data_IF_676240676585
#
_entry.id   IF_676240676585
#
_cell.length_a   1.000
_cell.length_b   1.000
_cell.length_c   1.000
_cell.angle_alpha   90.00
_cell.angle_beta   90.00
_cell.angle_gamma   90.00
#
_symmetry.space_group_name_H-M   'P 1'
#
loop_
_entity.id
_entity.type
_entity.pdbx_description
1 polymer ?
#
# COMPACT_ATOMS: atom_id res chain seq x y z
N UNK A 1 -12.27 -28.50 -43.51
CA UNK A 1 -12.12 -27.44 -44.04
C UNK A 1 -12.09 -26.35 -42.99
N UNK A 2 -13.32 -26.36 -42.23
CA UNK A 2 -13.00 -24.96 -41.29
C UNK A 2 -12.08 -24.81 -40.25
N UNK A 3 -11.62 -26.04 -39.75
CA UNK A 3 -10.27 -26.30 -38.28
C UNK A 3 -9.04 -26.36 -39.02
N UNK A 4 -8.97 -26.07 -40.47
CA UNK A 4 -7.34 -25.67 -41.22
C UNK A 4 -7.41 -23.99 -41.66
N UNK A 5 -8.32 -23.60 -41.73
CA UNK A 5 -8.70 -21.82 -41.70
C UNK A 5 -8.57 -21.39 -40.41
N UNK A 6 -8.92 -22.29 -39.56
CA UNK A 6 -8.91 -21.71 -37.94
C UNK A 6 -7.15 -21.78 -37.55
N UNK A 7 -6.73 -22.70 -37.57
CA UNK A 7 -5.16 -23.37 -37.48
C UNK A 7 -3.92 -21.92 -38.36
N UNK A 8 -4.26 -21.83 -39.45
CA UNK A 8 -3.55 -21.05 -40.65
C UNK A 8 -4.12 -19.69 -39.56
N UNK A 9 -5.51 -18.89 -39.61
CA UNK A 9 -5.25 -17.54 -38.95
C UNK A 9 -4.38 -17.62 -37.65
N UNK A 10 -4.54 -18.71 -36.61
CA UNK A 10 -3.94 -18.41 -35.62
C UNK A 10 -2.22 -18.64 -35.46
N UNK A 11 -1.84 -19.08 -36.60
CA UNK A 11 -0.54 -19.42 -36.86
C UNK A 11 0.17 -17.89 -37.47
N UNK A 12 -0.91 -17.05 -38.35
CA UNK A 12 -0.88 -16.41 -38.98
C UNK A 12 -0.52 -14.83 -38.31
N UNK A 13 -1.52 -15.14 -37.17
CA UNK A 13 -1.80 -13.86 -35.73
C UNK A 13 -0.40 -14.25 -35.16
N UNK A 14 -0.09 -15.48 -34.73
CA UNK A 14 1.28 -15.47 -33.93
C UNK A 14 2.74 -14.92 -34.69
N UNK A 15 2.62 -14.82 -36.19
CA UNK A 15 3.74 -14.10 -36.71
C UNK A 15 3.23 -12.90 -36.83
N UNK A 16 2.30 -12.12 -36.75
CA UNK A 16 1.99 -10.92 -36.87
C UNK A 16 2.15 -10.56 -35.46
N UNK A 17 2.19 -11.01 -34.41
CA UNK A 17 2.39 -10.53 -32.77
C UNK A 17 4.00 -10.77 -32.75
N UNK A 18 4.74 -11.92 -33.38
CA UNK A 18 5.52 -11.84 -33.35
C UNK A 18 6.50 -10.86 -33.94
N UNK A 19 6.67 -10.25 -35.35
CA UNK A 19 7.10 -9.13 -36.58
C UNK A 19 6.77 -8.16 -35.37
N UNK A 20 5.88 -7.79 -34.91
CA UNK A 20 5.44 -6.46 -34.49
C UNK A 20 5.95 -5.93 -32.58
N UNK A 21 6.53 -6.93 -31.94
CA UNK A 21 7.42 -7.47 -30.79
C UNK A 21 9.21 -6.97 -31.29
N UNK A 22 9.26 -6.84 -32.94
CA UNK A 22 10.85 -6.84 -33.16
C UNK A 22 11.09 -5.71 -33.54
N UNK A 23 9.98 -5.25 -33.87
CA UNK A 23 10.10 -3.56 -34.27
C UNK A 23 9.54 -2.42 -33.90
N UNK A 24 9.45 -2.55 -32.29
CA UNK A 24 9.25 -1.16 -31.37
C UNK A 24 10.89 -1.03 -31.13
N UNK A 25 11.17 0.05 -31.13
CA UNK A 25 12.08 0.69 -30.94
C UNK A 25 12.61 1.17 -29.27
N UNK A 26 13.15 0.52 -28.49
CA UNK A 26 13.37 0.75 -27.36
C UNK A 26 12.95 2.16 -26.93
N UNK A 27 12.03 2.83 -26.36
CA UNK A 27 11.81 4.41 -26.23
C UNK A 27 12.69 3.81 -24.51
N UNK A 28 13.89 5.16 -24.55
CA UNK A 28 14.46 5.14 -23.17
C UNK A 28 13.81 6.07 -22.37
N UNK A 29 13.37 5.11 -21.45
CA UNK A 29 12.05 5.28 -20.11
C UNK A 29 13.36 5.74 -19.21
N UNK A 30 13.34 7.12 -18.79
CA UNK A 30 14.03 7.56 -17.58
C UNK A 30 14.05 6.25 -16.63
N UNK A 31 14.70 5.79 -15.81
CA UNK A 31 14.69 4.94 -14.38
C UNK A 31 13.55 5.44 -13.54
N UNK A 32 12.21 4.54 -13.38
CA UNK A 32 11.68 5.31 -12.17
C UNK A 32 12.58 4.62 -11.26
N UNK A 33 13.19 5.68 -10.25
CA UNK A 33 13.44 5.47 -8.82
C UNK A 33 12.29 4.67 -7.86
N UNK A 34 12.42 3.89 -7.61
CA UNK A 34 11.87 2.88 -6.55
C UNK A 34 11.91 3.46 -5.17
N UNK A 35 10.87 3.84 -4.72
CA UNK A 35 10.32 5.36 -3.06
C UNK A 35 10.55 3.75 -1.94
N UNK A 36 11.80 3.98 -1.55
CA UNK A 36 11.89 2.88 -0.34
C UNK A 36 13.18 2.39 -0.02
N UNK A 37 14.30 2.54 -0.74
CA UNK A 37 15.80 2.13 -0.58
C UNK A 37 15.99 0.89 -0.57
N UNK A 38 15.31 -0.16 -1.43
CA UNK A 38 15.62 -1.37 -1.92
C UNK A 38 16.98 -1.08 -3.34
N UNK A 39 18.33 -1.59 -2.42
CA UNK A 39 19.08 -2.32 -3.37
C UNK A 39 18.74 -2.72 -4.74
N UNK A 40 18.94 -1.80 -6.14
CA UNK A 40 18.87 -1.25 -7.46
C UNK A 40 19.63 -2.51 -7.78
N UNK A 41 20.82 -3.51 -7.72
CA UNK A 41 21.38 -4.25 -8.26
C UNK A 41 19.84 -5.30 -9.23
N UNK A 42 20.12 -4.81 -10.58
CA UNK A 42 19.61 -5.07 -11.57
C UNK A 42 19.20 -6.85 -11.95
N UNK A 43 19.02 -7.97 -11.21
CA UNK A 43 19.29 -8.66 -11.39
C UNK A 43 18.22 -9.02 -13.08
N UNK A 44 18.99 -9.27 -14.04
CA UNK A 44 18.21 -9.79 -15.46
C UNK A 44 16.95 -10.23 -15.18
N UNK A 45 15.97 -9.41 -15.83
CA UNK A 45 14.21 -9.66 -16.08
C UNK A 45 14.58 -10.92 -16.77
N UNK A 46 14.17 -11.93 -16.16
CA UNK A 46 14.32 -13.30 -16.74
C UNK A 46 12.65 -13.03 -17.29
N UNK A 47 12.64 -12.52 -19.08
CA UNK A 47 11.52 -12.17 -20.10
C UNK A 47 10.51 -12.42 -19.16
N UNK A 48 9.41 -11.69 -18.50
CA UNK A 48 8.57 -11.74 -18.58
C UNK A 48 7.66 -11.29 -19.99
N UNK A 49 7.55 -12.70 -20.89
CA UNK A 49 6.77 -12.53 -21.72
C UNK A 49 6.02 -12.15 -22.33
N UNK A 50 5.42 -11.20 -22.94
CA UNK A 50 4.22 -10.56 -23.81
C UNK A 50 2.98 -11.69 -23.55
N UNK A 51 3.55 -12.86 -23.58
CA UNK A 51 2.08 -14.14 -23.05
C UNK A 51 1.76 -14.06 -22.06
N UNK A 52 1.90 -13.94 -21.05
CA UNK A 52 1.84 -14.00 -19.42
C UNK A 52 0.37 -12.99 -19.29
N UNK A 53 0.14 -11.75 -19.94
CA UNK A 53 -0.16 -10.73 -20.32
C UNK A 53 -1.57 -11.50 -21.49
N UNK A 54 -1.16 -11.70 -22.32
CA UNK A 54 -2.10 -12.42 -23.68
C UNK A 54 -2.99 -13.34 -22.42
N UNK A 55 -1.97 -14.43 -22.39
CA UNK A 55 -3.12 -15.62 -21.69
C UNK A 55 -2.86 -15.89 -20.09
N UNK A 56 -2.71 -15.07 -19.61
CA UNK A 56 -3.04 -15.12 -17.96
C UNK A 56 -4.23 -15.26 -17.44
N UNK A 57 -4.49 -16.27 -16.29
CA UNK A 57 -6.28 -16.10 -16.18
C UNK A 57 -6.56 -14.58 -15.29
N UNK A 58 -7.46 -14.16 -15.52
CA UNK A 58 -7.72 -13.02 -14.56
C UNK A 58 -8.03 -13.47 -13.16
N UNK A 59 -8.14 -14.61 -12.77
CA UNK A 59 -8.38 -15.18 -11.28
C UNK A 59 -7.37 -15.72 -10.56
N UNK A 60 -6.00 -15.45 -11.38
CA UNK A 60 -4.27 -15.35 -10.80
C UNK A 60 -3.72 -13.97 -10.14
N UNK A 61 -2.88 -14.19 -9.20
CA UNK A 61 -1.74 -13.15 -9.46
C UNK A 61 -0.38 -14.17 -8.92
N UNK A 62 -0.03 -13.40 -9.29
CA UNK A 62 1.57 -14.04 -9.08
C UNK A 62 2.46 -12.59 -8.57
N UNK A 63 3.29 -12.84 -7.43
CA UNK A 63 3.95 -12.10 -6.90
C UNK A 63 5.55 -12.92 -6.89
N UNK A 64 6.86 -11.29 -6.87
CA UNK A 64 7.68 -11.85 -7.03
C UNK A 64 7.95 -12.24 -5.37
N UNK A 65 7.49 -11.73 -4.14
CA UNK A 65 7.41 -11.99 -3.00
C UNK A 65 5.93 -11.92 -2.27
N UNK A 66 6.18 -12.75 -1.32
CA UNK A 66 4.98 -12.88 -0.85
C UNK A 66 5.80 -13.51 0.90
N UNK A 67 5.14 -12.95 1.94
CA UNK A 67 5.22 -13.54 3.35
C UNK A 67 3.99 -14.65 3.22
N UNK A 68 3.95 -15.60 3.83
CA UNK A 68 3.05 -16.99 4.09
C UNK A 68 3.10 -16.80 5.76
N UNK A 69 2.15 -16.48 5.78
CA UNK A 69 1.77 -16.97 7.80
C UNK A 69 2.34 -18.51 7.57
N UNK A 70 3.00 -18.93 8.56
CA UNK A 70 3.62 -19.72 9.08
C UNK A 70 4.87 -20.68 7.90
N UNK A 71 5.11 -20.01 6.85
CA UNK A 71 6.20 -20.26 6.20
C UNK A 71 7.22 -19.35 5.55
N UNK A 72 6.94 -18.09 6.16
CA UNK A 72 7.84 -16.90 6.11
C UNK A 72 8.39 -16.94 4.70
N UNK A 73 9.45 -15.84 4.13
CA UNK A 73 8.88 -15.35 2.59
C UNK A 73 8.95 -16.32 1.45
N UNK A 74 8.65 -16.82 0.69
CA UNK A 74 8.34 -17.33 -0.70
C UNK A 74 8.67 -16.70 -1.71
N UNK A 75 9.42 -16.77 -2.88
CA UNK A 75 9.21 -16.37 -4.19
C UNK A 75 8.05 -16.58 -4.79
N UNK A 76 8.10 -15.97 -6.17
CA UNK A 76 7.31 -16.38 -7.25
C UNK A 76 5.75 -16.95 -6.71
N UNK A 77 5.13 -16.87 -6.17
CA UNK A 77 4.21 -16.92 -5.65
C UNK A 77 2.76 -16.85 -6.68
N UNK A 78 1.99 -17.94 -7.13
CA UNK A 78 1.29 -17.88 -7.77
C UNK A 78 -0.08 -18.00 -7.04
N UNK A 79 -1.05 -17.04 -6.61
CA UNK A 79 -2.98 -17.44 -5.82
C UNK A 79 -3.61 -17.20 -7.06
N UNK A 80 -4.73 -17.88 -6.46
CA UNK A 80 -6.12 -17.05 -6.93
C UNK A 80 -6.27 -15.90 -5.88
N UNK A 81 -6.99 -14.42 -6.72
CA UNK A 81 -6.94 -13.23 -6.55
C UNK A 81 -7.53 -13.21 -5.54
N UNK A 82 -8.78 -13.50 -5.88
CA UNK A 82 -10.20 -13.65 -4.41
C UNK A 82 -8.99 -14.20 -3.09
N UNK A 83 -8.80 -15.07 -3.41
CA UNK A 83 -7.88 -15.67 -1.97
C UNK A 83 -6.98 -15.31 -1.33
N UNK A 84 -6.00 -14.02 -2.31
CA UNK A 84 -4.96 -13.43 -2.11
C UNK A 84 -5.95 -12.35 -1.40
N UNK A 85 -6.37 -11.28 -1.94
CA UNK A 85 -7.02 -10.32 -1.66
C UNK A 85 -7.40 -10.44 -0.14
N UNK A 86 -8.44 -11.85 0.13
CA UNK A 86 -9.13 -11.95 1.56
C UNK A 86 -7.91 -12.08 2.13
N UNK A 87 -7.21 -12.65 2.30
CA UNK A 87 -5.86 -13.46 3.16
C UNK A 87 -4.97 -12.39 3.29
N UNK A 88 -4.42 -11.50 2.48
CA UNK A 88 -3.83 -10.31 3.37
C UNK A 88 -5.10 -9.10 3.44
N UNK A 89 -6.31 -8.65 3.19
CA UNK A 89 -7.03 -8.02 3.75
C UNK A 89 -7.35 -8.76 5.47
N UNK A 90 -7.25 -9.98 5.51
CA UNK A 90 -7.48 -10.24 7.24
C UNK A 90 -6.61 -9.93 7.74
N UNK A 91 -4.87 -10.32 7.42
CA UNK A 91 -4.03 -9.98 8.10
C UNK A 91 -3.83 -8.57 8.64
N UNK A 92 -4.42 -7.28 7.56
CA UNK A 92 -4.12 -6.15 8.20
C UNK A 92 -5.02 -5.52 8.43
N UNK A 93 -6.64 -6.18 8.41
CA UNK A 93 -7.88 -5.60 8.78
C UNK A 93 -8.57 -6.17 9.47
N UNK A 94 -8.90 -7.50 9.39
CA UNK A 94 -9.75 -8.58 9.88
C UNK A 94 -10.14 -8.65 11.25
N UNK A 95 -9.72 -7.56 12.32
CA UNK A 95 -10.24 -7.72 13.61
C UNK A 95 -11.51 -6.80 13.77
N UNK A 96 -11.68 -5.61 12.55
CA UNK A 96 -12.56 -4.48 12.98
C UNK A 96 -14.01 -5.23 13.18
N UNK A 97 -14.10 -5.95 12.49
CA UNK A 97 -15.70 -6.19 12.00
C UNK A 97 -16.29 -6.93 13.56
N UNK A 98 -15.20 -6.80 14.47
CA UNK A 98 -15.58 -7.39 16.08
C UNK A 98 -15.71 -5.81 16.74
N UNK A 99 -15.46 -4.48 16.27
CA UNK A 99 -15.15 -3.75 16.88
C UNK A 99 -16.71 -2.71 16.17
N UNK A 100 -16.59 -2.49 15.03
CA UNK A 100 -17.63 -1.69 14.50
C UNK A 100 -18.91 -2.43 13.99
N UNK A 101 -19.80 -2.12 13.30
CA UNK A 101 -21.09 -2.11 12.59
C UNK A 101 -20.85 -2.74 11.50
N UNK A 102 -21.43 -4.26 11.19
CA UNK A 102 -21.56 -4.73 9.68
C UNK A 102 -20.92 -3.82 8.64
N UNK A 103 -22.04 -3.30 8.39
CA UNK A 103 -21.56 -2.32 7.32
C UNK A 103 -20.29 -1.52 6.78
N UNK A 104 -20.08 -0.96 8.41
CA UNK A 104 -18.89 0.12 8.31
C UNK A 104 -17.51 -0.76 7.70
N UNK A 105 -17.32 -2.29 8.90
CA UNK A 105 -16.65 -3.00 8.56
C UNK A 105 -16.60 -3.86 7.12
N UNK A 106 -18.05 -3.85 6.04
CA UNK A 106 -17.45 -3.56 4.64
C UNK A 106 -16.99 -2.90 4.20
N UNK A 107 -17.19 -1.80 4.57
CA UNK A 107 -16.27 -0.55 3.66
C UNK A 107 -15.07 -0.28 4.08
N UNK A 108 -15.14 -0.54 5.49
CA UNK A 108 -13.37 -0.31 5.53
C UNK A 108 -12.42 -1.77 4.87
N UNK A 109 -13.08 -3.12 4.30
CA UNK A 109 -12.52 -3.85 3.73
C UNK A 109 -12.61 -3.84 2.25
N UNK A 110 -13.63 -3.30 2.00
CA UNK A 110 -13.51 -2.89 0.47
C UNK A 110 -12.49 -1.94 0.31
N UNK A 111 -12.20 -0.86 0.91
CA UNK A 111 -11.05 -0.38 0.84
C UNK A 111 -9.92 -0.82 0.60
N UNK A 112 -9.33 -1.55 1.84
CA UNK A 112 -8.32 -1.98 1.87
C UNK A 112 -8.15 -3.08 0.96
N UNK A 113 -9.30 -3.67 0.35
CA UNK A 113 -9.19 -4.65 -0.87
C UNK A 113 -8.43 -4.28 -2.20
N UNK A 114 -9.24 -3.19 -2.67
CA UNK A 114 -9.04 -2.30 -3.71
C UNK A 114 -7.53 -1.46 -3.70
N UNK A 115 -7.07 -1.30 -2.04
CA UNK A 115 -5.59 -0.44 -1.83
C UNK A 115 -4.80 -1.82 -2.62
N UNK A 116 -5.22 -3.21 -1.78
CA UNK A 116 -4.06 -4.04 -1.99
C UNK A 116 -4.32 -4.81 -3.37
N UNK A 117 -5.12 -4.57 -4.39
CA UNK A 117 -5.11 -5.05 -5.24
C UNK A 117 -4.21 -4.03 -6.57
N UNK A 118 -4.73 -2.93 -6.44
CA UNK A 118 -3.78 -1.77 -6.87
C UNK A 118 -2.20 -1.76 -6.39
N UNK A 119 -2.26 -2.15 -5.63
CA UNK A 119 -0.21 -2.18 -4.69
C UNK A 119 0.06 -3.36 -5.78
N UNK A 120 -0.49 -4.35 -5.68
CA UNK A 120 0.06 -5.45 -6.15
C UNK A 120 -0.05 -5.50 -7.59
N UNK A 121 -0.66 -4.54 -8.33
CA UNK A 121 -0.64 -4.42 -10.31
C UNK A 121 0.51 -3.45 -10.45
N UNK A 122 0.65 -2.38 -9.29
CA UNK A 122 1.64 -1.88 -9.39
C UNK A 122 3.07 -2.28 -9.42
N UNK A 123 3.02 -2.83 -8.18
CA UNK A 123 4.35 -3.46 -8.13
C UNK A 123 5.09 -4.90 -9.12
N UNK A 124 3.86 -5.58 -9.27
CA UNK A 124 4.22 -6.31 -10.71
C UNK A 124 4.50 -5.77 -11.87
N UNK A 125 4.25 -4.20 -12.46
CA UNK A 125 4.68 -3.47 -13.25
C UNK A 125 6.32 -3.33 -13.29
N UNK A 126 6.11 -2.62 -11.59
CA UNK A 126 7.84 -1.23 -11.50
C UNK A 126 8.30 -2.20 -10.96
N UNK A 127 8.24 -3.64 -9.88
CA UNK A 127 8.93 -4.48 -9.06
C UNK A 127 8.55 -4.07 -7.84
N UNK A 128 8.46 -5.45 -6.78
CA UNK A 128 8.49 -5.65 -5.64
C UNK A 128 9.68 -5.31 -4.77
N UNK A 129 10.07 -4.71 -3.50
CA UNK A 129 10.77 -4.61 -2.95
C UNK A 129 10.48 -5.70 -1.72
N UNK A 130 12.37 -5.93 -1.69
CA UNK A 130 11.33 -7.49 -0.08
C UNK A 130 10.63 -7.45 1.00
N UNK A 131 10.43 -6.21 1.37
CA UNK A 131 9.54 -5.95 1.99
C UNK A 131 7.87 -6.26 1.65
N UNK A 132 8.05 -7.99 1.52
CA UNK A 132 6.48 -8.50 0.94
C UNK A 132 5.55 -8.49 1.88
N UNK A 133 4.26 -8.34 1.31
CA UNK A 133 2.91 -8.38 2.26
C UNK A 133 2.76 -10.26 2.72
N UNK A 134 1.94 -9.65 4.22
CA UNK A 134 1.83 -10.69 4.95
C UNK A 134 0.45 -11.67 4.48
N UNK A 135 0.36 -12.50 3.86
CA UNK A 135 -0.68 -13.39 3.27
C UNK A 135 -1.04 -14.56 4.38
N UNK A 136 -2.24 -14.28 5.22
CA UNK A 136 -2.58 -15.63 5.66
C UNK A 136 -3.60 -16.36 4.55
N UNK A 137 -3.02 -17.82 4.36
CA UNK A 137 -3.94 -18.83 3.68
C UNK A 137 -5.38 -18.84 4.08
N UNK A 138 -6.27 -18.65 3.39
CA UNK A 138 -7.73 -18.30 3.66
C UNK A 138 -8.16 -19.93 4.08
N UNK A 139 -7.56 -21.07 4.62
CA UNK A 139 -7.83 -22.46 5.78
C UNK A 139 -7.46 -21.77 6.78
N UNK A 140 -6.60 -20.78 6.74
CA UNK A 140 -6.21 -20.89 8.22
C UNK A 140 -7.18 -19.35 9.07
N UNK A 141 -7.75 -19.01 8.38
CA UNK A 141 -8.72 -17.96 8.33
C UNK A 141 -10.04 -18.78 9.10
N UNK A 142 -10.55 -18.31 10.66
CA UNK A 142 -11.81 -18.24 11.34
C UNK A 142 -12.97 -18.25 9.97
N UNK A 143 -13.84 -19.23 9.65
CA UNK A 143 -14.79 -19.52 8.62
C UNK A 143 -15.70 -18.22 8.78
N UNK A 144 -15.91 -17.66 9.67
CA UNK A 144 -17.04 -16.27 9.97
C UNK A 144 -16.43 -15.06 9.63
N UNK A 145 -15.30 -14.89 9.81
CA UNK A 145 -14.10 -14.01 9.30
C UNK A 145 -13.75 -13.72 8.11
N UNK A 146 -13.87 -15.29 7.55
CA UNK A 146 -13.50 -15.53 5.96
C UNK A 146 -14.40 -15.10 4.92
N UNK A 147 -15.65 -15.10 5.44
CA UNK A 147 -17.07 -15.82 4.65
C UNK A 147 -17.42 -14.06 4.79
N UNK A 148 -17.59 -13.27 5.68
CA UNK A 148 -17.34 -12.12 6.11
C UNK A 148 -16.76 -10.84 4.92
N UNK A 149 -14.87 -11.34 4.96
CA UNK A 149 -14.11 -10.22 4.37
C UNK A 149 -14.76 -11.19 2.82
N UNK A 150 -14.65 -11.98 2.99
CA UNK A 150 -15.05 -12.44 0.92
C UNK A 150 -16.21 -11.98 0.16
N UNK A 151 -17.52 -11.64 1.15
CA UNK A 151 -18.71 -10.89 0.91
C UNK A 151 -17.89 -9.06 -0.02
N UNK A 152 -16.84 -8.91 0.70
CA UNK A 152 -16.50 -7.58 0.59
C UNK A 152 -15.20 -7.41 -0.69
N UNK A 153 -14.96 -8.91 -0.16
CA UNK A 153 -13.40 -8.53 -1.80
C UNK A 153 -14.16 -9.18 -3.08
N UNK A 154 -15.16 -9.99 -3.09
CA UNK A 154 -15.87 -10.10 -4.10
C UNK A 154 -16.45 -9.26 -5.14
N UNK A 155 -16.89 -8.10 -4.15
CA UNK A 155 -17.39 -7.22 -4.78
C UNK A 155 -16.85 -6.05 -5.37
N UNK A 156 -15.65 -6.35 -5.45
CA UNK A 156 -14.27 -5.20 -5.84
C UNK A 156 -12.93 -5.35 -6.18
N UNK A 157 -13.13 -7.17 -6.26
CA UNK A 157 -11.68 -8.02 -6.70
C UNK A 157 -11.48 -7.53 -7.75
N UNK A 158 -12.30 -6.74 -8.88
CA UNK A 158 -12.05 -6.51 -10.24
C UNK A 158 -11.83 -4.85 -10.26
N UNK A 159 -11.53 -4.13 -8.82
CA UNK A 159 -11.15 -2.63 -8.85
C UNK A 159 -9.64 -2.45 -8.11
N UNK A 160 -9.27 -1.40 -9.29
CA UNK A 160 -8.35 -1.00 -9.04
C UNK A 160 -8.13 0.57 -8.75
N UNK A 161 -7.16 1.58 -8.21
CA UNK A 161 -7.04 2.71 -8.26
C UNK A 161 -6.18 3.26 -9.59
N UNK A 162 -6.73 4.23 -9.96
CA UNK A 162 -5.87 4.82 -11.04
C UNK A 162 -5.36 6.16 -11.19
N UNK A 163 -4.46 6.87 -11.68
CA UNK A 163 -4.26 8.38 -11.63
C UNK A 163 -3.38 8.32 -13.42
N UNK A 164 -4.30 9.37 -13.65
CA UNK A 164 -3.70 9.40 -15.39
C UNK A 164 -3.28 8.24 -16.12
N UNK A 165 -4.26 7.30 -15.67
CA UNK A 165 -4.43 6.12 -16.47
C UNK A 165 -3.86 4.81 -16.10
N UNK A 166 -2.48 5.23 -15.06
CA UNK A 166 -1.74 4.33 -14.55
C UNK A 166 -2.51 3.90 -13.28
N UNK A 167 -1.91 2.94 -12.72
CA UNK A 167 -1.99 2.08 -11.18
C UNK A 167 -1.60 2.81 -10.54
N UNK A 168 -2.37 3.62 -9.73
CA UNK A 168 -1.60 3.92 -7.99
C UNK A 168 -0.95 3.10 -7.37
N UNK A 169 0.25 3.41 -6.68
CA UNK A 169 0.63 3.18 -5.83
C UNK A 169 0.05 3.03 -4.52
N UNK A 170 -1.04 2.53 -4.68
CA UNK A 170 -2.13 2.47 -3.52
C UNK A 170 -1.34 2.17 -2.05
N UNK A 171 -0.54 2.89 -1.33
CA UNK A 171 0.29 2.62 0.31
C UNK A 171 -1.30 2.78 1.17
N UNK A 172 -0.45 1.82 1.90
CA UNK A 172 -1.37 2.62 3.21
C UNK A 172 -0.57 1.94 4.63
N UNK A 173 -0.88 2.59 5.55
CA UNK A 173 -0.63 2.60 7.25
C UNK A 173 -1.49 2.21 8.40
N UNK A 174 -1.43 1.97 9.41
CA UNK A 174 -2.09 1.25 10.70
C UNK A 174 -2.70 2.15 10.84
N UNK A 175 -2.09 3.79 11.09
CA UNK A 175 -3.01 4.89 11.71
C UNK A 175 -2.04 6.22 11.27
N UNK A 176 -2.85 7.25 10.78
CA UNK A 176 -2.13 8.44 10.52
C UNK A 176 -1.36 9.05 11.74
N UNK A 177 -0.52 10.18 11.84
CA UNK A 177 0.28 11.21 13.16
C UNK A 177 -0.86 12.11 13.57
N UNK A 178 -0.73 12.78 14.36
CA UNK A 178 -1.06 13.75 15.06
C UNK A 178 -0.05 14.76 15.10
N UNK A 179 -0.34 15.98 14.50
CA UNK A 179 0.28 16.83 14.34
C UNK A 179 -0.39 17.97 16.29
N UNK A 180 0.43 17.70 17.16
CA UNK A 180 0.43 18.50 18.32
C UNK A 180 0.70 20.34 18.17
N UNK A 181 1.00 20.67 16.62
CA UNK A 181 0.62 22.77 16.84
C UNK A 181 -0.49 22.62 16.55
N UNK A 182 -1.17 21.87 15.60
CA UNK A 182 -2.40 22.21 15.43
C UNK A 182 -3.75 21.29 15.61
N UNK A 183 -3.40 20.32 16.11
CA UNK A 183 -4.36 19.45 17.16
C UNK A 183 -5.11 18.96 15.70
N UNK A 184 -4.07 18.68 14.51
CA UNK A 184 -4.89 17.70 13.68
C UNK A 184 -4.42 16.57 12.94
N UNK A 185 -5.21 15.64 13.32
CA UNK A 185 -4.76 14.19 13.19
C UNK A 185 -4.60 14.16 11.41
N UNK A 186 -3.56 13.88 10.81
CA UNK A 186 -3.67 13.42 9.59
C UNK A 186 -2.33 12.15 8.66
N UNK A 187 -2.24 12.27 7.51
CA UNK A 187 -1.60 11.58 7.01
C UNK A 187 -0.33 12.34 6.30
N UNK A 188 1.00 12.32 5.70
CA UNK A 188 1.88 12.71 5.43
C UNK A 188 1.79 12.78 3.61
N UNK A 189 2.25 14.07 3.16
CA UNK A 189 2.72 13.25 1.68
C UNK A 189 3.78 12.88 1.16
N UNK A 190 4.11 12.28 0.17
CA UNK A 190 4.82 11.12 -0.10
C UNK A 190 6.44 11.65 -0.48
N UNK A 191 6.31 12.94 -1.03
CA UNK A 191 6.96 14.30 -1.07
C UNK A 191 8.40 14.53 0.37
N UNK A 192 7.32 14.19 1.79
CA UNK A 192 7.82 14.91 3.21
C UNK A 192 8.56 13.38 3.37
N UNK A 193 7.54 11.98 3.29
CA UNK A 193 8.11 11.04 3.55
C UNK A 193 9.25 10.39 3.03
N UNK A 194 9.21 10.82 1.59
CA UNK A 194 10.25 9.99 1.13
C UNK A 194 10.94 10.72 -0.26
N UNK A 195 10.50 12.43 -0.65
CA UNK A 195 11.43 13.05 -1.12
C UNK A 195 11.22 13.28 -2.82
N UNK A 196 9.69 12.03 -3.03
CA UNK A 196 9.44 11.97 -4.68
C UNK A 196 7.84 12.42 -4.17
N UNK A 197 7.63 13.65 -4.63
CA UNK A 197 6.08 13.75 -4.78
C UNK A 197 5.49 12.91 -5.73
N UNK A 198 4.32 12.51 -4.98
CA UNK A 198 3.41 11.98 -5.68
C UNK A 198 2.19 12.36 -5.93
N UNK A 199 1.29 13.12 -7.28
CA UNK A 199 0.47 13.74 -6.69
C UNK A 199 -1.37 13.30 -5.78
N UNK A 200 -1.01 11.94 -6.02
CA UNK A 200 -2.53 11.00 -5.57
C UNK A 200 -1.96 10.91 -4.08
N UNK A 201 -0.82 10.94 -3.51
CA UNK A 201 -0.24 10.79 -1.97
C UNK A 201 -0.22 11.97 -1.42
N UNK A 202 -0.92 12.65 -1.19
CA UNK A 202 -0.92 14.06 -0.81
C UNK A 202 -1.05 13.81 0.74
N UNK A 203 -0.91 15.05 1.47
CA UNK A 203 -1.24 14.73 2.81
C UNK A 203 -2.65 15.08 2.85
N UNK A 204 -3.68 14.51 3.44
CA UNK A 204 -5.10 14.95 4.33
C UNK A 204 -5.12 14.91 5.58
N UNK A 205 -6.42 15.07 6.41
CA UNK A 205 -6.58 15.07 7.80
C UNK A 205 -7.26 13.82 7.74
N UNK A 206 -7.41 13.18 8.88
CA UNK A 206 -7.76 11.60 9.44
C UNK A 206 -8.79 11.92 10.95
N UNK A 207 -9.71 12.14 10.88
CA UNK A 207 -9.67 12.91 12.61
C UNK A 207 -10.09 11.46 13.41
N UNK A 208 -10.48 10.17 12.96
CA UNK A 208 -10.52 8.82 13.76
C UNK A 208 -9.37 7.84 14.38
N UNK A 209 -8.29 8.84 14.25
CA UNK A 209 -6.57 7.76 14.38
C UNK A 209 -6.61 6.87 15.41
N UNK A 210 -7.02 7.77 16.82
CA UNK A 210 -6.39 7.63 17.95
C UNK A 210 -7.36 6.18 18.65
N UNK A 211 -8.67 6.37 18.55
CA UNK A 211 -10.09 6.03 18.99
C UNK A 211 -9.84 4.51 18.09
N UNK A 212 -9.45 4.24 16.82
CA UNK A 212 -9.53 2.81 16.47
C UNK A 212 -8.20 2.33 16.17
N UNK A 213 -7.29 2.63 16.68
CA UNK A 213 -6.05 2.19 17.16
C UNK A 213 -5.87 1.35 18.23
N UNK A 214 -6.49 2.46 19.60
CA UNK A 214 -6.64 1.23 20.82
C UNK A 214 -7.65 0.14 20.42
N UNK A 215 -8.76 0.64 19.68
CA UNK A 215 -9.34 -1.00 19.42
C UNK A 215 -8.49 -2.00 18.78
N UNK A 216 -7.56 -2.10 18.09
CA UNK A 216 -6.75 -2.51 17.20
C UNK A 216 -5.44 -3.13 17.50
N UNK A 217 -4.74 -2.74 18.90
CA UNK A 217 -4.29 -2.10 19.97
C UNK A 217 -3.96 -3.75 20.28
N UNK A 218 -4.72 -4.35 20.21
CA UNK A 218 -4.52 -6.20 20.88
C UNK A 218 -4.11 -7.21 19.12
N UNK A 219 -3.91 -6.78 17.62
CA UNK A 219 -3.71 -7.09 16.81
C UNK A 219 -2.53 -6.14 16.96
N UNK A 220 -2.51 -5.25 16.35
CA UNK A 220 -1.03 -4.20 16.24
C UNK A 220 0.04 -4.52 17.06
N UNK A 221 -0.39 -4.37 17.79
CA UNK A 221 0.77 -4.88 19.22
C UNK A 221 1.27 -3.43 19.55
N UNK A 222 0.73 -2.45 19.26
CA UNK A 222 1.75 -1.06 19.22
C UNK A 222 0.64 0.04 19.66
N UNK A 223 1.21 0.47 20.83
CA UNK A 223 0.44 1.78 21.14
C UNK A 223 0.29 3.23 20.06
N UNK A 224 -0.30 3.94 20.16
CA UNK A 224 -0.76 5.29 19.22
C UNK A 224 0.52 6.11 19.60
N UNK A 225 0.33 6.44 21.20
CA UNK A 225 1.55 6.81 21.17
C UNK A 225 2.45 6.34 22.25
N UNK A 226 3.83 6.27 21.80
CA UNK A 226 4.80 5.61 22.08
C UNK A 226 5.93 6.74 22.57
N UNK A 227 6.55 6.84 23.92
CA UNK A 227 7.47 7.17 24.43
C UNK A 227 8.67 6.71 24.69
N UNK A 228 9.75 7.64 23.96
CA UNK A 228 11.41 6.69 23.52
C UNK A 228 11.82 7.74 24.61
N UNK A 229 13.24 7.25 25.87
CA UNK A 229 13.90 8.08 26.67
C UNK A 229 15.07 8.32 25.94
N UNK A 230 15.84 7.34 25.76
CA UNK A 230 16.74 6.95 24.99
C UNK A 230 16.66 6.59 23.73
N UNK A 231 17.64 7.13 22.82
CA UNK A 231 17.77 7.39 21.15
C UNK A 231 18.18 5.47 21.26
N UNK A 232 17.52 4.78 21.13
CA UNK A 232 17.56 3.35 20.24
C UNK A 232 18.90 3.08 19.19
N UNK A 233 18.82 3.92 18.66
CA UNK A 233 20.58 3.75 17.78
C UNK A 233 21.88 3.91 18.73
N UNK A 234 21.75 4.69 19.94
CA UNK A 234 22.45 5.11 20.71
C UNK A 234 23.10 4.54 21.85
N UNK A 235 21.69 4.18 22.97
CA UNK A 235 21.49 3.45 23.73
C UNK A 235 21.50 4.92 24.52
N UNK A 236 21.82 5.83 24.13
CA UNK A 236 22.09 7.35 25.47
C UNK A 236 20.32 8.30 24.74
N UNK A 237 20.37 8.61 26.43
CA UNK A 237 19.36 9.62 26.29
C UNK A 237 19.46 11.06 25.09
N UNK A 238 18.12 11.19 25.11
CA UNK A 238 18.01 12.49 24.24
C UNK A 238 18.15 13.91 24.67
N UNK A 239 18.80 14.58 23.84
CA UNK A 239 19.29 16.00 24.94
C UNK A 239 18.33 17.18 24.50
N UNK A 240 18.35 17.27 22.68
CA UNK A 240 17.52 18.53 22.45
C UNK A 240 16.77 17.75 21.09
N UNK A 241 16.30 17.91 20.26
CA UNK A 241 15.53 18.08 19.02
C UNK A 241 14.41 19.21 18.56
N UNK A 242 14.83 19.50 17.11
CA UNK A 242 14.23 20.60 16.47
C UNK A 242 12.85 19.99 16.01
N UNK A 243 11.70 20.19 16.43
CA UNK A 243 10.31 19.08 15.84
C UNK A 243 9.59 20.44 15.53
N UNK A 244 9.95 21.52 15.12
CA UNK A 244 9.04 22.40 15.06
C UNK A 244 8.52 22.91 13.30
N UNK A 245 9.02 22.04 12.65
CA UNK A 245 9.21 22.05 10.81
C UNK A 245 7.88 20.89 10.81
N UNK A 246 6.86 20.73 10.75
CA UNK A 246 5.66 19.97 10.61
C UNK A 246 4.97 20.02 9.47
N UNK A 247 4.84 18.74 8.73
CA UNK A 247 3.06 18.87 7.89
C UNK A 247 1.96 18.42 8.46
N UNK A 248 0.99 18.72 7.96
CA UNK A 248 -0.20 18.69 8.49
C UNK A 248 -0.92 17.37 9.55
N UNK A 249 -0.51 16.38 8.74
CA UNK A 249 -0.59 15.08 9.80
C UNK A 249 0.85 15.09 11.26
N UNK A 250 1.45 15.98 11.07
CA UNK A 250 2.93 16.10 11.97
C UNK A 250 3.96 15.20 11.66
N UNK A 251 4.18 14.82 10.47
CA UNK A 251 5.67 14.83 10.08
C UNK A 251 6.47 15.86 10.33
N UNK A 252 7.54 15.21 10.87
CA UNK A 252 8.39 16.09 10.97
C UNK A 252 9.47 16.15 9.63
N UNK A 253 9.33 17.49 8.95
CA UNK A 253 10.11 17.16 7.90
C UNK A 253 11.48 17.59 7.37
N UNK A 254 12.03 18.19 8.69
CA UNK A 254 13.28 18.47 9.23
C UNK A 254 13.36 18.13 10.34
N UNK A 255 14.40 17.28 10.38
CA UNK A 255 14.89 17.50 12.39
C UNK A 255 16.44 17.75 12.31
N UNK A 256 16.82 18.13 13.28
CA UNK A 256 17.76 17.53 14.19
C UNK A 256 17.54 17.41 15.72
N UNK A 257 18.05 16.03 16.04
CA UNK A 257 18.31 15.78 17.54
C UNK A 257 19.62 15.74 18.49
N UNK A 258 20.02 15.53 19.18
CA UNK A 258 21.47 15.59 19.70
C UNK A 258 21.11 14.06 21.05
N UNK A 259 22.08 13.76 20.67
CA UNK A 259 22.25 12.25 21.55
C UNK A 259 23.42 12.14 22.04
N UNK A 260 23.91 11.30 22.68
CA UNK A 260 25.45 11.19 23.41
C UNK A 260 26.37 12.67 22.75
N UNK A 261 25.96 13.74 22.68
CA UNK A 261 26.75 15.26 23.07
C UNK A 261 27.18 15.36 20.89
N UNK A 262 26.18 14.69 20.43
CA UNK A 262 26.31 14.76 18.69
C UNK A 262 24.68 15.47 18.15
N UNK A 263 25.21 15.52 16.88
CA UNK A 263 23.97 16.46 16.73
C UNK A 263 23.88 15.34 15.07
N UNK A 264 22.19 15.18 15.30
CA UNK A 264 21.85 14.11 14.28
C UNK A 264 21.06 14.66 13.42
N UNK A 265 21.46 15.29 12.30
CA UNK A 265 20.46 15.91 11.41
C UNK A 265 19.32 14.74 10.21
N UNK A 266 18.38 14.74 10.51
CA UNK A 266 17.55 13.62 9.82
C UNK A 266 16.77 14.92 8.21
N UNK A 267 16.89 14.71 7.20
CA UNK A 267 16.66 15.01 6.20
C UNK A 267 15.66 13.85 5.42
N UNK A 268 15.70 12.68 5.44
CA UNK A 268 15.23 11.50 5.40
C UNK A 268 14.79 10.24 6.12
N UNK A 269 13.90 9.92 6.19
CA UNK A 269 13.09 8.46 6.68
C UNK A 269 13.42 8.30 8.33
N UNK A 270 12.36 8.21 9.16
CA UNK A 270 12.00 7.19 9.86
C UNK A 270 11.60 5.69 8.63
N UNK A 271 12.24 5.04 8.61
CA UNK A 271 11.48 4.12 7.37
C UNK A 271 10.92 3.09 8.37
N UNK A 272 10.50 3.75 9.47
CA UNK A 272 9.70 2.65 11.47
C UNK A 272 8.44 3.77 11.01
N UNK A 273 7.75 3.47 12.12
CA UNK A 273 6.41 3.47 12.88
C UNK A 273 6.78 5.04 13.07
N UNK A 274 7.44 5.81 13.06
CA UNK A 274 7.44 6.50 14.03
C UNK A 274 7.79 8.10 13.28
N UNK A 275 7.41 8.26 12.13
CA UNK A 275 7.36 9.54 11.39
C UNK A 275 6.89 10.78 12.18
N UNK A 276 5.88 10.38 13.14
CA UNK A 276 5.28 11.75 13.39
C UNK A 276 6.04 12.00 15.04
N UNK A 277 6.14 12.94 15.76
CA UNK A 277 7.06 12.72 16.79
C UNK A 277 7.17 14.17 17.63
N UNK A 278 7.40 14.46 19.04
CA UNK A 278 7.85 15.62 19.71
C UNK A 278 9.18 15.47 20.63
N UNK A 279 9.45 16.59 20.65
CA UNK A 279 10.70 16.25 21.74
C UNK A 279 10.23 17.30 23.04
N UNK A 280 10.32 16.78 24.13
CA UNK A 280 9.34 17.54 25.32
C UNK A 280 10.47 16.92 26.62
N UNK A 281 9.61 16.74 27.49
CA UNK A 281 9.90 16.50 28.94
C UNK A 281 8.97 15.00 29.29
N UNK A 282 9.05 13.90 30.08
CA UNK A 282 8.12 13.54 31.34
C UNK A 282 7.32 14.57 32.00
N UNK A 283 6.65 14.14 33.04
CA UNK A 283 6.19 14.81 34.32
C UNK A 283 7.33 14.56 35.21
N UNK A 284 8.27 13.80 35.28
CA UNK A 284 9.45 13.94 36.38
C UNK A 284 10.71 15.26 35.42
N UNK A 285 10.50 15.42 34.77
CA UNK A 285 11.32 16.36 34.21
C UNK A 285 12.51 16.00 32.78
N UNK A 286 11.89 14.33 32.64
CA UNK A 286 13.47 13.84 32.12
C UNK A 286 13.01 14.17 30.39
N UNK A 287 13.89 14.28 29.65
CA UNK A 287 13.97 14.36 28.41
C UNK A 287 13.31 13.31 27.79
N UNK A 288 12.47 13.10 26.59
CA UNK A 288 11.61 12.15 25.60
C UNK A 288 11.22 12.95 24.65
N UNK A 289 11.45 11.56 23.54
CA UNK A 289 10.29 11.52 22.44
C UNK A 289 9.23 11.09 22.35
N UNK A 290 8.03 11.72 22.47
CA UNK A 290 6.93 10.94 22.34
C UNK A 290 6.27 10.99 20.43
N UNK A 291 6.16 9.68 20.42
CA UNK A 291 5.45 9.74 18.97
C UNK A 291 4.25 9.27 18.73
N UNK A 292 3.87 9.36 17.54
CA UNK A 292 2.26 9.79 17.59
C UNK A 292 1.77 8.37 16.03
N UNK A 293 0.70 8.12 15.96
CA UNK A 293 0.19 7.29 14.38
C UNK A 293 1.60 5.83 14.64
N UNK A 294 1.47 5.09 13.20
CA UNK A 294 2.03 3.81 13.17
C UNK A 294 1.76 3.29 11.58
N UNK A 295 2.99 3.26 11.21
CA UNK A 295 3.22 3.06 9.92
C UNK A 295 3.96 3.98 9.18
N UNK A 296 3.75 3.94 7.83
CA UNK A 296 5.01 5.27 7.41
C UNK A 296 4.22 6.58 7.19
N UNK A 297 2.68 6.24 7.16
CA UNK A 297 1.98 7.78 7.28
C UNK A 297 1.59 8.36 5.99
N UNK A 298 2.07 7.80 4.96
CA UNK A 298 1.79 8.52 3.28
C UNK A 298 0.13 7.37 3.30
N UNK A 299 -0.53 7.63 2.49
CA UNK A 299 -2.09 7.05 1.38
C UNK A 299 -2.85 6.87 2.65
N UNK A 300 -3.80 5.68 2.96
CA UNK A 300 -4.51 5.53 3.18
C UNK A 300 -4.39 4.93 5.04
N UNK A 301 -4.81 5.61 5.61
CA UNK A 301 -4.56 5.19 7.12
C UNK A 301 -6.03 4.14 7.32
N UNK A 302 -5.72 3.09 8.22
CA UNK A 302 -6.61 1.52 8.01
C UNK A 302 -7.50 2.11 9.55
N UNK A 303 -6.68 2.96 10.38
CA UNK A 303 -7.75 3.29 11.22
C UNK A 303 -8.58 4.82 11.13
N UNK A 304 -8.37 5.51 10.02
CA UNK A 304 -8.87 6.33 9.55
C UNK A 304 -10.09 6.11 8.40
N UNK A 305 -9.76 4.92 7.86
CA UNK A 305 -10.72 4.70 6.84
C UNK A 305 -11.86 3.81 7.47
N UNK A 306 -11.63 3.05 8.82
CA UNK A 306 -12.61 2.33 10.08
C UNK A 306 -13.20 3.56 10.15
N UNK A 307 -13.15 4.87 10.83
CA UNK A 307 -13.68 5.93 11.27
C UNK A 307 -14.75 6.38 10.13
N UNK A 308 -13.89 6.82 9.09
CA UNK A 308 -14.79 7.39 7.83
C UNK A 308 -15.95 6.39 7.87
N UNK A 309 -15.94 5.11 7.89
CA UNK A 309 -16.97 4.34 7.43
C UNK A 309 -17.95 4.47 8.94
N UNK A 310 -17.50 4.32 10.10
CA UNK A 310 -18.25 4.28 11.43
C UNK A 310 -18.91 5.32 11.63
N UNK A 311 -18.10 6.41 11.38
CA UNK A 311 -18.86 7.91 11.89
C UNK A 311 -19.59 8.65 10.68
N UNK A 312 -19.15 8.71 9.98
CA UNK A 312 -19.46 9.18 8.35
C UNK A 312 -19.98 8.71 7.62
N UNK A 313 -20.61 6.90 8.04
CA UNK A 313 -21.18 6.39 6.92
C UNK A 313 -19.99 6.48 5.71
N UNK A 314 -19.51 6.64 5.36
CA UNK A 314 -18.72 6.79 3.95
C UNK A 314 -18.40 5.35 3.30
N UNK A 315 -18.67 5.61 2.34
CA UNK A 315 -18.50 4.39 1.14
C UNK A 315 -17.31 4.16 1.08
N UNK A 316 -16.56 2.57 0.37
CA UNK A 316 -15.31 2.48 0.04
C UNK A 316 -14.80 3.38 -1.24
N UNK A 317 -15.30 3.73 -2.08
CA UNK A 317 -15.11 4.84 -2.88
C UNK A 317 -15.01 6.27 -2.14
N UNK A 318 -15.66 6.61 -1.61
CA UNK A 318 -15.10 8.25 -1.06
C UNK A 318 -14.07 7.82 -0.21
N UNK A 319 -13.86 6.68 1.21
CA UNK A 319 -12.12 6.59 1.62
C UNK A 319 -11.47 6.64 0.45
N UNK A 320 -11.55 5.82 -0.69
CA UNK A 320 -10.20 5.81 -1.34
C UNK A 320 -10.08 7.28 -1.75
N UNK A 321 -10.86 7.98 -2.22
CA UNK A 321 -11.03 9.06 -3.16
C UNK A 321 -10.46 10.51 -1.99
N UNK A 322 -10.57 10.01 -0.74
CA UNK A 322 -10.12 11.03 0.47
C UNK A 322 -8.97 10.57 0.37
N UNK A 323 -8.10 9.53 0.48
CA UNK A 323 -6.95 9.04 0.83
C UNK A 323 -6.25 9.25 -0.62
N UNK A 324 -6.37 8.60 -1.42
CA UNK A 324 -5.57 8.87 -3.03
C UNK A 324 -6.22 10.09 -4.05
N UNK A 325 -5.81 11.50 -3.42
CA UNK A 325 -6.55 12.52 -4.25
C UNK A 325 -6.54 12.37 -5.64
N UNK A 326 -7.30 13.37 -6.14
CA UNK A 326 -7.67 13.10 -7.71
C UNK A 326 -7.64 11.80 -7.98
N UNK A 327 -7.09 10.31 -7.67
CA UNK A 327 -7.40 8.88 -8.08
C UNK A 327 -8.93 8.52 -8.46
N UNK A 328 -8.55 7.64 -9.48
CA UNK A 328 -10.18 7.33 -9.68
C UNK A 328 -10.31 5.46 -9.07
N UNK A 329 -11.24 5.03 -9.36
CA UNK A 329 -11.86 3.49 -9.48
C UNK A 329 -11.66 2.89 -10.80
N UNK A 330 -10.74 2.11 -11.34
CA UNK A 330 -11.34 1.60 -12.67
C UNK A 330 -11.59 -0.05 -12.43
N UNK A 331 -12.55 -0.35 -12.68
CA UNK A 331 -12.89 -2.26 -12.93
C UNK A 331 -11.52 -2.39 -13.86
N UNK A 332 -9.92 -3.23 -13.83
CA UNK A 332 -9.24 -3.63 -14.50
C UNK A 332 -9.56 -4.64 -15.56
N UNK A 333 -11.04 -5.05 -15.77
CA UNK A 333 -11.51 -5.99 -16.60
C UNK A 333 -12.13 -5.22 -17.76
N UNK A 334 -11.80 -3.21 -18.01
CA UNK A 334 -11.51 -2.63 -18.99
C UNK A 334 -10.13 -2.93 -19.79
N UNK A 335 -9.73 -3.73 -20.30
CA UNK A 335 -8.63 -4.04 -21.10
C UNK A 335 -8.58 -2.58 -21.63
N UNK A 336 -7.47 -2.19 -21.89
CA UNK A 336 -7.20 -0.97 -22.79
C UNK A 336 -7.89 -1.19 -24.34
N UNK A 337 -8.51 -0.20 -24.39
CA UNK A 337 -9.23 0.25 -25.62
C UNK A 337 -8.11 0.50 -26.62
N UNK A 338 -7.25 0.08 -26.53
CA UNK A 338 -6.13 0.42 -27.21
C UNK A 338 -5.77 -0.72 -28.52
N UNK A 339 -4.73 -0.98 -29.23
CA UNK A 339 -3.87 -1.97 -30.22
C UNK A 339 -4.14 -3.47 -29.88
N UNK A 340 -4.33 -3.82 -28.88
CA UNK A 340 -4.15 -5.07 -28.12
C UNK A 340 -5.50 -5.24 -27.78
N UNK A 341 -6.69 -4.57 -27.59
CA UNK A 341 -7.89 -5.01 -27.60
C UNK A 341 -8.24 -5.45 -28.53
N UNK A 342 -7.94 -5.04 -29.73
CA UNK A 342 -8.03 -5.53 -31.25
C UNK A 342 -7.43 -6.82 -31.48
N UNK A 343 -5.90 -7.11 -31.03
CA UNK A 343 -5.32 -8.46 -30.91
C UNK A 343 -6.32 -9.42 -30.37
N UNK A 344 -6.53 -9.07 -28.84
CA UNK A 344 -7.40 -10.02 -28.34
C UNK A 344 -9.05 -10.47 -28.66
N UNK A 345 -9.24 -9.55 -29.91
CA UNK A 345 -10.41 -10.01 -30.76
C UNK A 345 -10.70 -10.43 -31.33
N UNK A 346 -9.20 -10.77 -32.57
CA UNK A 346 -8.48 -11.63 -33.68
C UNK A 346 -8.04 -12.93 -33.05
N UNK A 347 -8.40 -13.71 -31.77
CA UNK A 347 -8.25 -15.06 -31.23
C UNK A 347 -8.83 -15.78 -30.23
N UNK A 348 -10.49 -14.25 -30.65
CA UNK A 348 -11.86 -14.89 -30.35
C UNK A 348 -12.47 -16.06 -30.96
#
# INVERSE_FOLDING_TARGET
MKHLHSFARRAAAFLLAAVLCVCIPAAAASAATTIGGADTTLIPAEDENCLSWLFGSKDKITMPYLNIKGQGLKRNVTLDLEDCLVGITYTELGSIGSYVSASAAQQAWKAQAVAIHSYLEYHKQYGSSTNALIYTPVDQIPASARNAIRKAVQAVKDEVLVYNGSVCDAVWSASAGYNTQTGVYGTCASLDAWGTDVPYLQSVESPYEEQYHKLLRRVIGKDYTYIEYNDSRTGEPYQSADTTHKDLGGFVQYNTLVSNGRSYRYINQFVSSRYCFDFGTDASGTPCMTYYGYGHGVGMSQCGAVGYAAEEGMNYKQILQHYYTGAKIRTSTTRSGGLFGWLAGLFR
#
